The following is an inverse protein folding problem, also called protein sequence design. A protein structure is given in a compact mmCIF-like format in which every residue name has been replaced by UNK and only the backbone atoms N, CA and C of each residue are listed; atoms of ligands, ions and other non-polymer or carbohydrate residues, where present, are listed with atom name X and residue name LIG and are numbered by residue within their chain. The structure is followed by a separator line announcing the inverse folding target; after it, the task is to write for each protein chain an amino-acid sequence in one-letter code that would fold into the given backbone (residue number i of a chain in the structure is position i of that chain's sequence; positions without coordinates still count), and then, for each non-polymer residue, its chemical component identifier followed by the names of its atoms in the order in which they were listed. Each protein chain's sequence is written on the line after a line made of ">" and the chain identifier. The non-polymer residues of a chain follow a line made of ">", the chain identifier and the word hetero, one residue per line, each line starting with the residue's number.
data_IF_992024799978
#
_entry.id   IF_992024799978
#
_cell.length_a   1.000
_cell.length_b   1.000
_cell.length_c   1.000
_cell.angle_alpha   90.00
_cell.angle_beta   90.00
_cell.angle_gamma   90.00
#
_symmetry.space_group_name_H-M   'P 1'
#
loop_
_entity.id
_entity.type
_entity.pdbx_description
1 polymer ?
2 non-polymer ?
3 non-polymer ?
4 water ?
#
# COMPACT_ATOMS: atom_id res chain seq x y z
N UNK A 2 -0.14 1.97 -4.94
CA UNK A 2 0.40 2.51 -6.05
C UNK A 2 -0.45 3.47 -6.58
N UNK A 3 2.17 2.81 -7.59
CA UNK A 3 3.58 2.65 -8.06
C UNK A 3 3.82 1.25 -8.72
N UNK A 4 5.12 0.91 -8.71
CA UNK A 4 5.54 -0.25 -9.46
C UNK A 4 5.37 -1.55 -8.69
N UNK A 5 4.76 -1.49 -7.50
CA UNK A 5 4.28 -2.68 -6.79
C UNK A 5 2.75 -2.62 -6.64
N UNK A 6 2.06 -1.94 -7.58
CA UNK A 6 0.62 -1.76 -7.38
C UNK A 6 -0.09 -3.12 -7.45
N UNK A 7 -0.99 -3.39 -6.51
CA UNK A 7 -1.33 -2.50 -5.35
C UNK A 7 -0.34 -2.51 -4.31
N UNK A 8 0.34 -1.51 -3.80
CA UNK A 8 1.16 -2.06 -2.73
C UNK A 8 1.02 -3.50 -2.78
N UNK A 9 2.60 -1.97 -0.92
CA UNK A 9 3.11 -1.31 0.28
C UNK A 9 4.54 -0.82 0.09
N UNK A 10 5.11 -0.93 -1.11
CA UNK A 10 6.42 -0.42 -1.40
C UNK A 10 6.51 1.12 -1.26
N UNK A 11 5.36 1.78 -1.37
CA UNK A 11 5.27 3.23 -1.25
C UNK A 11 5.42 3.71 0.20
N UNK B 2 -3.38 -3.45 3.62
CA UNK B 2 -3.59 -3.72 4.92
C UNK B 2 -3.98 -5.04 5.04
N UNK B 3 -3.67 -3.14 7.21
CA UNK B 3 -3.43 -2.26 8.34
C UNK B 3 -4.50 -1.21 8.50
N UNK B 4 -4.04 -0.05 9.03
CA UNK B 4 -4.97 1.04 9.33
C UNK B 4 -5.15 2.04 8.19
N UNK B 5 -4.75 1.67 7.00
CA UNK B 5 -5.12 2.38 5.82
C UNK B 5 -5.72 1.52 4.76
N UNK B 6 -6.57 0.56 5.14
CA UNK B 6 -6.94 -0.49 4.23
C UNK B 6 -7.69 0.09 3.04
N UNK B 7 -7.36 -0.33 1.82
CA UNK B 7 -6.20 -1.08 1.39
C UNK B 7 -5.04 -0.20 1.35
N UNK B 8 -3.82 -0.39 1.86
CA UNK B 8 -3.02 0.73 1.50
C UNK B 8 -3.88 1.64 0.80
N UNK B 9 -1.02 1.93 1.34
CA UNK B 9 0.42 1.98 1.17
C UNK B 9 1.13 2.22 2.48
N UNK B 10 0.45 2.48 3.60
CA UNK B 10 1.03 2.70 4.91
C UNK B 10 1.80 1.53 5.44
N UNK B 11 1.59 0.31 4.93
CA UNK B 11 2.35 -0.84 5.42
C UNK B 11 3.82 -0.81 5.04
X LIG C 1 -2.03 5.60 -8.53
X LIG D 1 4.50 1.46 2.60
X LIG E 1 0.88 0.44 -4.08
X LIG F 1 -11.11 0.55 3.42
X LIG G 1 -2.84 -1.57 3.20
#
# INVERSE_FOLDING_TARGET
>A
XXGSCYPXSCM
>B
XXGSCYPXSCM
>C hetero
1 NA NA
>D hetero
1 NA NA
>E hetero
1 CU CU
>F hetero
1 NA NA
>G hetero
1 CU CU
#
